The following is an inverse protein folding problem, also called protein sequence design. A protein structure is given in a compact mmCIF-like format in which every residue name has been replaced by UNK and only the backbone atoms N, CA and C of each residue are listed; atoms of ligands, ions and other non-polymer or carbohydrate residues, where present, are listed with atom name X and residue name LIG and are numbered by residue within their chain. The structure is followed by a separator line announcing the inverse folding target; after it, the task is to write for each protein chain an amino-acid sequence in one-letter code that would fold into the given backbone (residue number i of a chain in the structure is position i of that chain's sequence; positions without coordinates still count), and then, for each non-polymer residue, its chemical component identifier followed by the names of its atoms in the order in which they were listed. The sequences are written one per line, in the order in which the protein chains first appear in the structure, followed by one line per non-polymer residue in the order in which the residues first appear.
data_IF_756371415791
#
_entry.id   IF_756371415791
#
_cell.length_a   1.000
_cell.length_b   1.000
_cell.length_c   1.000
_cell.angle_alpha   90.00
_cell.angle_beta   90.00
_cell.angle_gamma   90.00
#
_symmetry.space_group_name_H-M   'P 1'
#
loop_
_entity.id
_entity.type
_entity.pdbx_description
1 polymer ?
#
# COMPACT_ATOMS: atom_id res chain seq x y z
N UNK A 1 -9.41 2.42 13.74
CA UNK A 1 -8.27 1.80 13.72
C UNK A 1 -6.81 2.53 13.32
N UNK A 2 -5.76 2.20 13.95
CA UNK A 2 -4.40 2.91 13.67
C UNK A 2 -3.47 1.79 13.57
N UNK A 3 -3.07 2.03 12.34
CA UNK A 3 -1.49 1.14 11.80
C UNK A 3 -0.67 1.97 12.39
N UNK A 4 0.28 1.33 13.23
CA UNK A 4 1.74 2.11 14.01
C UNK A 4 3.04 0.60 13.42
N UNK A 5 4.01 1.36 12.44
CA UNK A 5 5.32 0.60 11.70
C UNK A 5 6.36 1.42 12.24
N UNK A 6 7.32 1.89 12.89
CA UNK A 6 8.02 2.59 13.64
C UNK A 6 9.40 2.39 12.54
N UNK A 7 10.02 3.26 12.05
CA UNK A 7 11.33 2.91 11.45
C UNK A 7 12.74 3.09 12.58
N UNK A 8 13.35 2.01 12.11
CA UNK A 8 14.95 1.73 13.34
C UNK A 8 16.27 1.28 12.78
N UNK A 9 16.26 2.95 12.47
CA UNK A 9 17.33 3.06 11.39
C UNK A 9 17.17 3.07 9.85
N UNK A 10 18.23 2.03 9.24
CA UNK A 10 17.17 1.34 7.92
C UNK A 10 16.53 0.47 7.59
N UNK A 11 15.74 -0.87 8.99
CA UNK A 11 14.80 -1.46 9.09
C UNK A 11 13.40 -0.77 9.61
N UNK A 12 12.72 -1.24 10.09
CA UNK A 12 11.38 -1.25 10.40
C UNK A 12 11.27 -2.05 11.45
N UNK A 13 10.31 -1.82 12.86
CA UNK A 13 9.63 -2.28 13.77
C UNK A 13 8.44 -3.28 12.94
N UNK A 14 8.19 -4.26 13.55
CA UNK A 14 6.95 -5.02 13.04
C UNK A 14 6.00 -4.00 12.92
N UNK A 15 5.21 -4.34 12.17
CA UNK A 15 4.04 -3.32 12.13
C UNK A 15 2.63 -4.08 13.34
N UNK A 16 2.05 -3.02 13.65
CA UNK A 16 1.13 -3.55 14.77
C UNK A 16 -0.42 -2.62 14.43
N UNK A 17 -1.17 -3.48 14.65
CA UNK A 17 -2.57 -2.91 14.62
C UNK A 17 -3.22 -2.51 16.19
N UNK A 18 -3.57 -1.28 15.90
CA UNK A 18 -4.65 -0.62 17.39
C UNK A 18 -5.63 -0.95 16.85
N UNK A 19 -7.26 -1.26 17.59
CA UNK A 19 -8.23 -0.73 17.74
C UNK A 19 -8.82 0.42 18.58
N UNK A 20 -9.99 1.02 18.15
CA UNK A 20 -10.49 2.03 19.14
C UNK A 20 -11.71 1.70 18.50
N UNK A 21 -12.64 1.81 19.63
CA UNK A 21 -14.13 1.58 19.73
C UNK A 21 -14.67 3.41 20.21
N UNK A 22 -15.20 3.88 18.39
CA UNK A 22 -15.72 5.15 18.62
C UNK A 22 -16.95 4.99 18.22
N UNK A 23 -17.70 6.56 18.84
CA UNK A 23 -19.20 7.11 18.64
C UNK A 23 -19.41 7.41 17.18
N UNK A 24 -20.40 7.75 16.43
CA UNK A 24 -21.01 7.98 15.60
C UNK A 24 -20.29 9.01 14.98
N UNK A 25 -19.87 10.20 16.36
CA UNK A 25 -19.04 11.42 16.00
C UNK A 25 -17.50 11.06 16.05
N UNK A 26 -16.84 9.82 15.60
CA UNK A 26 -15.52 9.75 15.40
C UNK A 26 -14.95 10.13 17.00
N UNK A 27 -15.42 9.73 18.22
CA UNK A 27 -14.70 10.60 19.53
C UNK A 27 -15.01 8.54 20.12
N UNK A 28 -13.67 8.68 20.71
CA UNK A 28 -13.90 7.36 21.42
C UNK A 28 -14.89 7.13 22.56
N UNK A 29 -14.95 5.79 22.48
CA UNK A 29 -16.32 6.07 23.38
C UNK A 29 -15.56 5.82 24.60
N UNK A 30 -16.12 6.50 25.92
CA UNK A 30 -15.72 6.30 27.29
C UNK A 30 -16.28 5.05 28.10
N UNK A 31 -15.29 4.22 28.57
CA UNK A 31 -15.67 3.10 29.33
C UNK A 31 -14.72 2.42 28.23
N UNK A 32 -14.45 2.23 27.18
CA UNK A 32 -14.58 1.62 25.90
C UNK A 32 -13.37 0.03 26.58
N UNK A 33 -13.24 -1.02 26.23
CA UNK A 33 -11.83 -1.86 26.81
C UNK A 33 -10.68 -0.51 26.24
N UNK A 34 -9.68 -1.35 27.03
CA UNK A 34 -8.09 -0.67 26.59
C UNK A 34 -7.96 -0.75 25.17
N UNK A 35 -7.41 -0.44 24.18
CA UNK A 35 -7.08 -0.50 23.14
C UNK A 35 -6.06 -1.62 22.91
N UNK A 36 -6.09 -2.56 22.34
CA UNK A 36 -5.71 -4.29 21.63
C UNK A 36 -5.06 -3.77 21.42
N UNK A 37 -3.28 -3.99 21.38
CA UNK A 37 -2.74 -3.63 20.18
C UNK A 37 -2.28 -4.78 19.59
N UNK A 38 -2.56 -5.49 18.93
CA UNK A 38 -1.87 -6.51 17.81
C UNK A 38 -0.31 -6.78 17.01
N UNK A 39 0.28 -7.91 16.96
CA UNK A 39 1.03 -7.39 15.55
C UNK A 39 -0.29 -7.45 14.61
N UNK A 40 0.66 -6.52 13.52
CA UNK A 40 0.01 -6.88 12.19
C UNK A 40 0.60 -8.19 11.56
N UNK A 41 -1.07 -8.60 11.24
CA UNK A 41 -1.00 -9.53 10.22
C UNK A 41 -2.08 -9.57 9.09
N UNK A 42 -2.09 -9.94 8.12
CA UNK A 42 -2.80 -10.01 6.92
C UNK A 42 -4.65 -10.32 7.06
N UNK A 43 -4.21 -11.36 7.76
CA UNK A 43 -5.89 -11.76 7.64
C UNK A 43 -6.99 -11.40 8.77
N UNK A 44 -6.14 -10.66 9.73
CA UNK A 44 -6.71 -9.64 10.91
C UNK A 44 -6.92 -8.71 10.08
N UNK A 45 -6.27 -7.94 9.01
CA UNK A 45 -6.35 -6.54 8.67
C UNK A 45 -7.72 -6.76 7.34
N UNK A 46 -7.87 -7.77 7.07
CA UNK A 46 -8.65 -7.67 5.97
C UNK A 46 -10.04 -8.08 7.01
N UNK A 47 -9.98 -8.83 8.03
CA UNK A 47 -11.11 -9.01 8.76
C UNK A 47 -11.96 -7.61 9.61
N UNK A 48 -10.86 -6.61 10.10
CA UNK A 48 -10.97 -5.10 9.73
C UNK A 48 -11.63 -4.59 9.15
N UNK A 49 -10.84 -4.77 7.85
CA UNK A 49 -11.91 -3.80 6.62
C UNK A 49 -13.36 -4.36 6.56
N UNK A 50 -13.42 -5.64 6.38
CA UNK A 50 -14.78 -6.47 6.16
C UNK A 50 -15.78 -5.65 6.84
N UNK A 51 -15.63 -5.30 8.44
CA UNK A 51 -16.33 -4.54 9.08
C UNK A 51 -16.70 -3.09 8.86
N UNK A 52 -15.60 -2.68 8.39
CA UNK A 52 -15.56 -1.25 7.58
C UNK A 52 -15.17 -0.13 8.77
N UNK A 53 -13.82 -1.04 9.53
CA UNK A 53 -12.89 -0.33 10.39
C UNK A 53 -11.58 0.23 9.80
N UNK A 54 -12.53 1.56 9.68
CA UNK A 54 -11.30 2.63 9.32
C UNK A 54 -9.60 2.86 9.70
N UNK A 55 -9.16 3.11 9.30
CA UNK A 55 -7.72 4.28 10.13
C UNK A 55 -7.71 5.69 10.67
N UNK A 56 -7.27 5.69 11.30
CA UNK A 56 -7.56 7.05 12.31
C UNK A 56 -7.59 8.44 11.47
N UNK A 57 -6.76 8.41 10.34
CA UNK A 57 -6.84 9.33 9.67
C UNK A 57 -6.19 8.67 8.10
N UNK A 58 -6.70 9.69 6.85
CA UNK A 58 -6.35 9.47 5.47
C UNK A 58 -4.46 8.82 5.39
N UNK A 59 -3.70 9.29 6.13
CA UNK A 59 -2.51 9.45 5.93
C UNK A 59 -2.26 8.01 6.82
N UNK A 60 -2.38 7.53 7.39
CA UNK A 60 -2.38 6.25 8.41
C UNK A 60 -3.42 5.38 7.38
N UNK A 61 -4.07 5.13 6.47
CA UNK A 61 -5.04 4.47 5.54
C UNK A 61 -3.52 4.60 4.29
N UNK A 62 -3.59 5.12 4.19
CA UNK A 62 -2.32 5.05 3.39
C UNK A 62 -0.66 4.19 2.98
N UNK A 63 -0.35 4.45 4.36
CA UNK A 63 0.68 3.54 5.38
C UNK A 63 0.23 2.27 5.14
N UNK A 64 -1.44 1.89 5.88
CA UNK A 64 -1.85 0.48 5.93
C UNK A 64 -2.10 -0.33 4.85
N UNK A 65 -2.37 0.38 4.13
CA UNK A 65 -2.73 0.05 2.63
C UNK A 65 -1.60 -0.18 1.87
N UNK A 66 -0.48 0.62 1.65
CA UNK A 66 0.63 0.39 1.41
C UNK A 66 1.24 -0.74 1.94
N UNK A 67 1.36 -0.81 3.35
CA UNK A 67 2.18 -2.21 3.41
C UNK A 67 1.73 -3.26 3.18
N UNK A 68 -0.18 -2.79 3.49
CA UNK A 68 -1.06 -4.62 2.47
C UNK A 68 -0.51 -5.01 0.93
N UNK A 69 -0.06 -4.01 0.48
CA UNK A 69 0.18 -4.29 -1.37
C UNK A 69 1.20 -5.00 -1.28
N UNK A 70 2.05 -4.95 -0.40
CA UNK A 70 3.54 -6.11 -0.57
C UNK A 70 2.83 -7.25 -0.57
N UNK A 71 2.00 -7.72 0.71
CA UNK A 71 0.97 -9.10 0.66
C UNK A 71 0.62 -9.14 -0.47
N UNK A 72 -0.31 -8.57 -1.38
CA UNK A 72 -1.35 -8.54 -2.44
C UNK A 72 -0.64 -8.81 -3.68
N UNK A 73 0.17 -8.47 -3.78
CA UNK A 73 1.67 -7.71 -5.15
C UNK A 73 2.56 -9.65 -4.68
N UNK A 74 2.83 -9.55 -3.58
CA UNK A 74 3.81 -10.72 -3.49
C UNK A 74 3.34 -12.04 -4.66
N UNK A 75 2.56 -12.57 -4.32
CA UNK A 75 1.74 -14.17 -5.26
C UNK A 75 2.26 -13.38 -6.60
N UNK A 76 2.13 -12.35 -7.09
CA UNK A 76 2.24 -11.71 -8.72
C UNK A 76 3.85 -11.91 -8.96
N UNK A 77 4.41 -11.46 -7.86
CA UNK A 77 5.70 -11.26 -7.82
C UNK A 77 6.39 -12.72 -7.93
N UNK A 78 6.23 -13.45 -7.32
CA UNK A 78 6.94 -15.31 -6.82
C UNK A 78 5.71 -15.85 -8.21
N UNK A 79 5.18 -15.28 -8.95
CA UNK A 79 5.53 -16.16 -10.43
C UNK A 79 5.86 -15.42 -11.24
N UNK A 80 6.12 -14.44 -11.39
CA UNK A 80 6.82 -13.81 -12.66
C UNK A 80 8.76 -13.33 -12.78
N UNK A 81 8.79 -13.40 -11.19
CA UNK A 81 10.34 -12.95 -10.75
C UNK A 81 10.39 -11.50 -10.37
N UNK A 82 11.05 -11.22 -9.75
CA UNK A 82 10.93 -9.83 -9.06
C UNK A 82 11.86 -8.79 -10.22
N UNK A 83 12.55 -9.40 -10.93
CA UNK A 83 13.14 -8.03 -12.18
C UNK A 83 12.00 -7.55 -13.11
N UNK A 84 11.59 -8.53 -13.30
CA UNK A 84 10.34 -8.70 -14.43
C UNK A 84 8.89 -8.24 -14.17
N UNK A 85 8.94 -8.28 -12.53
CA UNK A 85 7.76 -7.76 -12.03
C UNK A 85 7.99 -6.66 -12.13
N UNK A 86 9.20 -5.83 -10.86
CA UNK A 86 9.57 -4.43 -10.72
C UNK A 86 9.29 -3.65 -12.41
N UNK A 87 9.70 -4.20 -13.31
CA UNK A 87 9.53 -3.60 -14.81
C UNK A 87 8.17 -3.29 -15.18
N UNK A 88 7.46 -4.41 -15.11
CA UNK A 88 6.23 -4.23 -15.26
C UNK A 88 5.23 -3.72 -14.47
N UNK A 89 5.77 -3.47 -12.60
CA UNK A 89 4.96 -2.70 -12.26
C UNK A 89 5.24 -1.23 -12.58
N UNK A 90 6.22 -0.78 -12.83
CA UNK A 90 6.87 0.54 -13.14
C UNK A 90 6.14 0.88 -14.39
N UNK A 91 5.88 0.01 -15.59
CA UNK A 91 5.16 0.26 -16.40
C UNK A 91 3.97 0.50 -16.34
N UNK A 92 2.76 -0.40 -15.56
CA UNK A 92 1.62 -0.39 -15.42
C UNK A 92 1.18 1.09 -14.39
N UNK A 93 2.37 1.49 -13.24
CA UNK A 93 2.23 2.66 -12.48
C UNK A 93 2.04 3.96 -13.63
N UNK A 94 3.16 4.20 -14.37
CA UNK A 94 3.16 4.68 -15.46
C UNK A 94 2.29 4.72 -16.54
N UNK A 95 1.30 4.16 -17.24
CA UNK A 95 0.37 4.11 -18.21
C UNK A 95 -0.84 4.34 -17.59
N UNK A 96 -1.64 3.62 -16.02
CA UNK A 96 -2.05 4.27 -15.58
C UNK A 96 -2.67 5.78 -14.49
N UNK A 97 -1.56 6.49 -14.98
CA UNK A 97 -1.47 7.91 -14.31
C UNK A 97 -0.93 8.13 -12.94
N UNK A 98 -0.99 7.25 -12.46
CA UNK A 98 -0.34 6.94 -10.95
C UNK A 98 1.10 7.99 -10.66
N UNK A 99 1.94 7.90 -12.31
CA UNK A 99 2.88 9.04 -12.12
C UNK A 99 2.98 10.04 -12.54
N UNK A 100 1.48 10.76 -12.36
CA UNK A 100 0.97 12.44 -12.40
C UNK A 100 1.31 12.35 -10.93
N UNK A 101 0.61 11.54 -9.74
CA UNK A 101 0.50 12.39 -8.36
C UNK A 101 2.56 12.28 -8.12
N UNK A 102 2.70 13.40 -7.25
CA UNK A 102 4.12 13.87 -7.15
C UNK A 102 4.73 13.08 -6.05
N UNK A 103 3.95 12.13 -5.40
CA UNK A 103 4.50 11.05 -4.22
C UNK A 103 4.92 10.10 -5.42
N UNK A 104 4.17 9.60 -6.11
CA UNK A 104 4.84 8.28 -6.92
C UNK A 104 5.44 8.80 -7.81
N UNK A 105 5.69 9.99 -8.37
CA UNK A 105 6.37 10.10 -9.47
C UNK A 105 8.41 10.59 -9.41
N UNK A 106 8.27 11.42 -7.83
CA UNK A 106 9.57 11.01 -7.11
C UNK A 106 10.13 9.54 -6.92
N UNK A 107 9.00 8.88 -6.61
CA UNK A 107 9.53 7.12 -6.59
C UNK A 107 9.96 6.53 -7.82
N UNK A 108 9.03 6.71 -8.89
CA UNK A 108 9.51 6.30 -10.13
C UNK A 108 10.97 6.87 -10.50
N UNK A 109 10.89 8.22 -10.76
CA UNK A 109 12.28 8.95 -11.20
C UNK A 109 13.38 8.21 -10.34
N UNK A 110 13.31 7.62 -8.74
CA UNK A 110 14.84 7.03 -8.50
C UNK A 110 14.95 5.42 -8.68
N UNK A 111 13.51 4.78 -9.20
CA UNK A 111 14.05 3.66 -9.62
C UNK A 111 14.47 3.64 -11.05
N UNK A 112 15.08 2.60 -11.08
CA UNK A 112 15.75 2.06 -12.69
C UNK A 112 15.70 1.00 -12.83
N UNK A 113 14.45 0.34 -13.97
CA UNK A 113 14.47 -0.99 -13.98
C UNK A 113 14.22 -0.66 -15.85
N UNK A 114 14.98 -1.96 -16.54
CA UNK A 114 14.61 -2.18 -18.03
C UNK A 114 13.18 -2.47 -18.38
N UNK A 115 12.98 -1.81 -19.30
CA UNK A 115 11.21 -2.13 -20.12
C UNK A 115 11.36 -3.62 -20.00
N UNK A 116 10.12 -3.99 -19.83
CA UNK A 116 9.87 -5.14 -19.76
C UNK A 116 9.77 -5.44 -20.88
N UNK A 117 9.99 -7.35 -21.33
CA UNK A 117 9.81 -7.58 -22.96
C UNK A 117 8.21 -8.29 -23.04
N UNK A 118 7.65 -7.11 -23.98
CA UNK A 118 6.46 -7.16 -24.43
C UNK A 118 6.07 -8.04 -25.43
N UNK A 119 7.01 -8.97 -25.94
CA UNK A 119 6.47 -10.25 -26.73
C UNK A 119 6.42 -11.24 -26.43
N UNK A 120 6.43 -11.44 -25.28
CA UNK A 120 6.15 -12.39 -24.26
C UNK A 120 4.82 -13.01 -23.74
N UNK A 121 4.04 -13.97 -23.93
CA UNK A 121 3.10 -14.01 -23.35
C UNK A 121 2.69 -13.49 -22.02
N UNK A 122 3.64 -13.67 -21.22
CA UNK A 122 3.69 -13.44 -19.64
C UNK A 122 3.34 -12.01 -19.76
N UNK A 123 3.66 -10.98 -20.71
CA UNK A 123 2.89 -9.66 -20.67
C UNK A 123 1.87 -9.56 -20.27
N UNK A 124 1.01 -9.83 -20.94
CA UNK A 124 -0.68 -9.52 -20.78
C UNK A 124 -1.01 -10.11 -19.42
N UNK A 125 -0.87 -11.22 -19.05
CA UNK A 125 -1.11 -11.84 -17.67
C UNK A 125 -0.24 -10.97 -16.47
N UNK A 126 0.94 -10.78 -16.33
CA UNK A 126 1.82 -9.91 -15.64
C UNK A 126 1.04 -8.61 -15.16
N UNK A 127 0.79 -7.84 -16.19
CA UNK A 127 -0.08 -6.78 -16.70
C UNK A 127 -1.23 -6.74 -16.10
N UNK A 128 -2.19 -7.74 -16.08
CA UNK A 128 -3.53 -7.84 -15.82
C UNK A 128 -3.38 -8.07 -14.25
N UNK A 129 -3.04 -9.35 -13.75
CA UNK A 129 -2.51 -9.60 -12.18
C UNK A 129 -2.32 -8.47 -11.28
N UNK A 130 -1.38 -7.48 -11.85
CA UNK A 130 -1.28 -6.22 -11.29
C UNK A 130 -2.23 -5.03 -11.18
N UNK A 131 -2.75 -5.00 -12.27
CA UNK A 131 -4.10 -4.35 -12.24
C UNK A 131 -4.77 -4.72 -11.48
N UNK A 132 -5.50 -5.80 -11.40
CA UNK A 132 -6.19 -6.53 -10.92
C UNK A 132 -5.80 -6.31 -9.40
N UNK A 133 -4.35 -6.96 -8.98
CA UNK A 133 -3.96 -6.34 -6.93
C UNK A 133 -4.53 -4.77 -6.99
N UNK A 134 -4.29 -3.89 -7.90
CA UNK A 134 -4.57 -2.68 -7.38
C UNK A 134 -5.81 -1.81 -7.42
N UNK A 135 -6.69 -2.41 -8.63
CA UNK A 135 -8.31 -2.30 -8.60
C UNK A 135 -8.98 -3.08 -7.80
N UNK A 136 -8.33 -4.05 -6.88
CA UNK A 136 -8.88 -4.62 -5.98
C UNK A 136 -9.15 -4.41 -4.51
N UNK A 137 -7.67 -3.21 -4.33
CA UNK A 137 -7.32 -2.38 -3.01
C UNK A 137 -8.28 -1.23 -3.14
N UNK A 138 -8.31 -0.58 -4.35
CA UNK A 138 -8.82 0.63 -4.29
C UNK A 138 -10.24 0.62 -4.20
N UNK A 139 -10.82 -0.43 -5.10
CA UNK A 139 -12.23 -1.38 -4.69
C UNK A 139 -12.64 -0.87 -3.01
N UNK A 140 -12.10 -1.84 -2.23
CA UNK A 140 -12.34 -1.72 -0.83
C UNK A 140 -12.45 -0.40 -0.20
N UNK A 141 -11.60 0.08 -0.56
CA UNK A 141 -11.47 1.87 -0.14
C UNK A 141 -13.19 2.76 -0.07
N UNK A 142 -13.82 1.90 -1.11
CA UNK A 142 -15.04 2.34 -1.33
C UNK A 142 -16.27 1.71 -1.01
N UNK A 143 -16.27 0.47 -1.59
CA UNK A 143 -16.51 -0.62 -1.41
C UNK A 143 -17.21 -1.00 0.49
N UNK A 144 -16.43 -1.14 0.89
CA UNK A 144 -16.16 -1.70 1.93
C UNK A 144 -15.88 -0.89 3.50
N UNK A 145 -14.95 0.18 3.54
CA UNK A 145 -14.92 1.50 4.07
C UNK A 145 -15.70 2.89 4.04
N UNK A 146 -15.58 2.73 2.68
CA UNK A 146 -17.10 4.00 2.56
C UNK A 146 -16.28 5.23 2.48
N UNK A 147 -14.95 5.34 1.76
CA UNK A 147 -14.16 6.59 1.38
C UNK A 147 -15.24 7.28 0.32
N UNK A 148 -15.04 8.40 0.22
CA UNK A 148 -15.61 8.57 -1.00
C UNK A 148 -14.36 8.81 -2.20
N UNK A 149 -14.99 8.85 -3.38
CA UNK A 149 -14.09 8.56 -4.34
C UNK A 149 -12.49 9.08 -4.86
N UNK A 150 -12.76 10.56 -4.37
CA UNK A 150 -11.32 11.25 -4.47
C UNK A 150 -10.58 10.69 -3.14
N UNK A 151 -11.26 10.90 -1.95
CA UNK A 151 -10.22 10.19 -1.18
C UNK A 151 -9.75 8.80 -1.29
N UNK A 152 -10.69 7.82 -1.19
CA UNK A 152 -10.01 6.67 -2.16
C UNK A 152 -9.28 7.05 -3.13
N UNK A 153 -8.89 7.37 -3.82
CA UNK A 153 -8.09 7.96 -5.19
C UNK A 153 -7.22 8.51 -4.35
N UNK A 154 -6.86 9.21 -3.46
CA UNK A 154 -5.64 10.05 -2.76
C UNK A 154 -5.18 8.58 -1.81
N UNK A 155 -5.62 7.80 -1.07
CA UNK A 155 -5.64 7.16 -0.20
C UNK A 155 -4.53 5.85 -0.75
N UNK A 156 -5.35 5.52 -2.48
CA UNK A 156 -4.66 4.61 -3.18
C UNK A 156 -3.19 5.02 -3.84
N UNK A 157 -3.17 5.99 -3.91
CA UNK A 157 -2.04 7.08 -4.39
C UNK A 157 -0.93 7.08 -3.53
N UNK A 158 -0.88 7.74 -2.60
CA UNK A 158 -0.49 7.62 -0.92
C UNK A 158 -0.33 6.07 -1.03
N UNK A 159 -0.61 5.17 -0.75
CA UNK A 159 -0.63 3.76 -0.54
C UNK A 159 0.59 3.31 -1.67
N UNK A 160 0.34 3.46 -2.78
CA UNK A 160 1.24 2.90 -3.71
C UNK A 160 2.52 3.67 -3.91
N UNK A 161 3.13 4.82 -3.59
CA UNK A 161 4.38 5.80 -3.01
C UNK A 161 4.68 5.46 -1.93
N UNK A 162 4.09 4.76 -0.60
CA UNK A 162 4.29 4.14 0.31
C UNK A 162 4.37 2.70 0.00
N UNK A 163 4.17 1.62 -0.69
CA UNK A 163 4.47 0.60 -1.26
C UNK A 163 6.28 0.41 -1.78
N UNK A 164 6.24 1.88 -3.15
CA UNK A 164 7.51 1.88 -4.09
C UNK A 164 8.53 2.14 -3.17
N UNK A 165 8.16 3.35 -2.09
CA UNK A 165 9.55 3.51 -0.87
C UNK A 165 10.20 2.28 -0.78
N UNK A 166 9.49 1.13 0.04
CA UNK A 166 9.84 0.57 0.53
C UNK A 166 10.37 -0.96 0.25
N UNK A 167 9.71 -0.65 -1.48
CA UNK A 167 10.18 -1.92 -2.58
C UNK A 167 11.37 -1.31 -3.03
N UNK A 168 12.01 -0.34 -3.41
CA UNK A 168 12.99 0.32 -3.88
C UNK A 168 14.02 0.69 -2.65
N UNK A 169 13.63 0.65 -1.87
CA UNK A 169 14.54 1.23 -0.66
C UNK A 169 15.07 2.65 -0.95
N UNK A 170 13.85 3.89 -1.43
CA UNK A 170 14.21 4.73 -1.48
C UNK A 170 14.57 5.93 -0.79
N UNK A 171 13.69 6.18 0.11
CA UNK A 171 14.00 6.69 1.53
C UNK A 171 15.53 6.13 2.05
N UNK A 172 16.05 4.77 1.83
CA UNK A 172 17.12 4.33 2.82
C UNK A 172 18.36 4.96 1.94
N UNK A 173 18.33 4.86 0.43
CA UNK A 173 19.05 5.36 -0.03
C UNK A 173 19.40 6.77 -0.13
N UNK A 174 18.51 7.81 0.02
CA UNK A 174 18.24 8.88 0.18
C UNK A 174 19.26 9.24 2.00
N UNK A 175 18.96 8.32 2.87
CA UNK A 175 19.46 8.72 4.38
C UNK A 175 21.11 8.25 3.77
N UNK A 176 21.35 7.67 3.12
CA UNK A 176 23.04 7.18 2.71
C UNK A 176 23.42 8.00 1.66
N UNK A 177 22.83 9.42 1.60
CA UNK A 177 23.50 9.83 0.14
C UNK A 177 23.83 9.78 -1.04
N UNK A 178 22.70 8.61 -1.49
CA UNK A 178 22.96 7.85 -2.71
C UNK A 178 21.66 8.06 -3.51
N UNK A 179 20.88 9.11 -3.71
CA UNK A 179 19.61 9.80 -4.02
C UNK A 179 19.37 11.11 -4.65
#
# INVERSE_FOLDING_TARGET
MEFDRKRDGLSFRPARLTVFIVDASDVRVDGSPDPTSELWDEEVNEDYISIGAKAVSVENEMERLGYSLKFKLEPVEARYGDGYFNSMLVLVLTEHGFADAPSVARCLERTSTNPPSTVQPQFTHARRDIESALRSAGSRLTAALGYDAGIAQQILTGAVAYYLDERFHITNRERLGFG
#
